data_IF_063885881801
#
_entry.id   IF_063885881801
#
_cell.length_a   1.000
_cell.length_b   1.000
_cell.length_c   1.000
_cell.angle_alpha   90.00
_cell.angle_beta   90.00
_cell.angle_gamma   90.00
#
_symmetry.space_group_name_H-M   'P 1'
#
loop_
_entity.id
_entity.type
_entity.pdbx_description
1 polymer ?
#
# COMPACT_ATOMS: atom_id res chain seq x y z
N UNK A 1 2.21 0.72 -20.44
CA UNK A 1 3.02 -0.02 -19.30
C UNK A 1 1.76 -1.24 -18.52
N UNK A 2 1.70 -2.08 -18.39
CA UNK A 2 0.82 -2.89 -17.68
C UNK A 2 0.99 -2.63 -16.13
N UNK A 3 2.19 -2.33 -15.15
CA UNK A 3 2.03 -1.65 -14.00
C UNK A 3 2.83 -0.59 -13.96
N UNK A 4 2.02 0.23 -13.00
CA UNK A 4 2.15 1.76 -12.92
C UNK A 4 2.94 1.91 -11.52
N UNK A 5 4.27 1.70 -11.20
CA UNK A 5 4.61 2.26 -9.51
C UNK A 5 4.77 3.93 -9.50
N UNK A 6 4.14 3.86 -8.63
CA UNK A 6 3.82 5.55 -8.16
C UNK A 6 3.65 6.17 -6.68
N UNK A 7 4.10 6.94 -5.96
CA UNK A 7 4.19 7.44 -4.73
C UNK A 7 2.46 7.98 -4.30
N UNK A 8 2.29 7.73 -3.03
CA UNK A 8 1.10 8.20 -2.63
C UNK A 8 0.85 9.79 -3.31
N UNK A 9 1.44 10.48 -2.73
CA UNK A 9 1.07 12.21 -3.36
C UNK A 9 0.72 12.37 -4.77
N UNK A 10 1.20 11.40 -5.48
CA UNK A 10 0.77 11.54 -7.25
C UNK A 10 -0.74 11.28 -7.21
N UNK A 11 -1.01 9.81 -6.54
CA UNK A 11 -2.52 9.56 -6.62
C UNK A 11 -3.38 10.27 -6.11
N UNK A 12 -3.05 11.00 -4.72
CA UNK A 12 -3.72 11.52 -4.11
C UNK A 12 -4.32 12.80 -4.63
N UNK A 13 -3.22 13.25 -5.41
CA UNK A 13 -3.49 15.13 -6.20
C UNK A 13 -4.14 14.41 -7.05
N UNK A 14 -3.87 13.55 -7.84
CA UNK A 14 -5.15 13.57 -9.22
C UNK A 14 -6.19 12.84 -9.20
N UNK A 15 -6.09 12.04 -7.96
CA UNK A 15 -7.85 11.90 -7.37
C UNK A 15 -8.41 12.94 -6.59
N UNK A 16 -8.10 13.72 -5.99
CA UNK A 16 -8.36 14.85 -5.43
C UNK A 16 -8.59 16.14 -6.11
N UNK A 17 -7.80 16.14 -7.35
CA UNK A 17 -8.08 17.56 -8.04
C UNK A 17 -8.92 16.89 -9.53
N UNK A 18 -9.00 15.56 -10.00
CA UNK A 18 -10.02 15.32 -11.27
C UNK A 18 -10.86 14.33 -11.26
N UNK A 19 -10.66 13.79 -9.86
CA UNK A 19 -12.03 12.44 -10.05
C UNK A 19 -13.00 13.42 -8.92
N UNK A 20 -12.68 13.55 -7.41
CA UNK A 20 -13.54 14.26 -6.63
C UNK A 20 -14.43 15.09 -6.50
N UNK A 21 -13.81 16.55 -7.18
CA UNK A 21 -14.66 17.66 -7.71
C UNK A 21 -16.42 17.17 -8.12
N UNK A 22 -16.17 16.27 -9.19
CA UNK A 22 -16.97 15.40 -9.65
C UNK A 22 -18.34 14.65 -8.78
N UNK A 23 -17.69 14.57 -8.22
CA UNK A 23 -18.34 13.57 -6.98
C UNK A 23 -18.94 13.85 -5.37
N UNK A 24 -18.28 15.30 -5.19
CA UNK A 24 -18.58 16.13 -3.61
C UNK A 24 -19.76 16.97 -3.96
N UNK A 25 -20.66 17.04 -4.99
CA UNK A 25 -21.61 17.44 -4.76
C UNK A 25 -23.01 16.09 -4.32
N UNK A 26 -24.46 17.10 -3.82
CA UNK A 26 -24.96 16.51 -3.16
C UNK A 26 -25.67 15.01 -3.52
N UNK A 27 -25.88 15.47 -4.26
CA UNK A 27 -26.18 14.09 -5.91
C UNK A 27 -25.25 13.12 -5.64
N UNK A 28 -24.27 13.66 -6.14
CA UNK A 28 -23.01 12.01 -5.75
C UNK A 28 -23.32 11.39 -4.94
N UNK A 29 -23.33 12.15 -3.73
CA UNK A 29 -22.99 11.62 -2.38
C UNK A 29 -24.28 10.60 -1.58
N UNK A 30 -25.40 10.90 -2.85
CA UNK A 30 -26.93 10.34 -2.43
C UNK A 30 -26.69 9.23 -3.56
N UNK A 31 -26.35 9.40 -4.44
CA UNK A 31 -26.05 8.46 -5.52
C UNK A 31 -25.26 7.34 -4.97
N UNK A 32 -24.30 7.48 -4.70
CA UNK A 32 -23.60 6.76 -3.83
C UNK A 32 -23.79 5.64 -2.93
N UNK A 33 -25.11 5.98 -2.24
CA UNK A 33 -25.81 5.10 -1.24
C UNK A 33 -26.78 4.39 -1.88
N UNK A 34 -27.34 4.43 -3.01
CA UNK A 34 -28.63 3.61 -3.69
C UNK A 34 -27.57 2.04 -4.48
N UNK A 35 -27.55 0.89 -4.02
CA UNK A 35 -27.55 -0.22 -4.23
C UNK A 35 -27.22 -0.45 -6.13
N UNK A 36 -28.41 -0.08 -6.56
CA UNK A 36 -28.41 -0.56 -8.03
C UNK A 36 -27.65 0.53 -9.03
N UNK A 37 -27.76 1.67 -8.86
CA UNK A 37 -27.32 3.20 -9.14
C UNK A 37 -25.75 3.12 -9.19
N UNK A 38 -25.07 2.71 -7.82
CA UNK A 38 -23.98 2.72 -7.32
C UNK A 38 -23.14 1.95 -8.37
N UNK A 39 -23.15 0.55 -8.65
CA UNK A 39 -22.60 0.00 -9.60
C UNK A 39 -21.90 0.79 -11.37
N UNK A 40 -23.22 1.16 -12.08
CA UNK A 40 -22.93 1.67 -12.99
C UNK A 40 -22.16 3.63 -12.74
N UNK A 41 -22.18 3.95 -11.90
CA UNK A 41 -21.54 5.37 -11.27
C UNK A 41 -19.88 4.49 -10.61
N UNK A 42 -20.15 3.50 -10.20
CA UNK A 42 -18.56 3.16 -9.56
C UNK A 42 -17.64 2.59 -11.10
N UNK A 43 -18.64 2.08 -11.94
CA UNK A 43 -17.52 1.86 -13.21
C UNK A 43 -17.43 3.32 -14.36
N UNK A 44 -18.55 4.12 -13.84
CA UNK A 44 -18.03 5.24 -14.63
C UNK A 44 -16.84 6.06 -14.22
N UNK A 45 -16.49 5.92 -12.63
CA UNK A 45 -15.72 6.59 -12.30
C UNK A 45 -14.18 6.03 -12.04
N UNK A 46 -14.28 4.55 -11.96
CA UNK A 46 -13.18 3.81 -12.27
C UNK A 46 -12.40 3.77 -13.95
N UNK A 47 -13.85 4.01 -14.62
CA UNK A 47 -13.33 4.47 -15.92
C UNK A 47 -12.31 5.42 -16.27
N UNK A 48 -12.66 6.90 -15.59
CA UNK A 48 -12.46 8.36 -15.26
C UNK A 48 -11.28 8.38 -14.71
N UNK A 49 -11.01 7.75 -13.26
CA UNK A 49 -10.01 6.93 -12.59
C UNK A 49 -8.71 6.26 -13.84
N UNK A 50 -9.15 5.39 -14.32
CA UNK A 50 -8.02 4.73 -15.46
C UNK A 50 -7.86 5.15 -16.27
N UNK A 51 -8.57 6.23 -16.97
CA UNK A 51 -7.99 7.49 -18.12
C UNK A 51 -7.14 8.12 -17.91
N UNK A 52 -7.09 8.65 -17.02
CA UNK A 52 -5.72 9.66 -16.23
C UNK A 52 -4.42 9.12 -16.12
N UNK A 53 -4.44 7.80 -15.99
CA UNK A 53 -3.11 7.24 -15.99
C UNK A 53 -3.05 5.86 -17.33
N UNK A 54 -3.68 6.61 -18.13
CA UNK A 54 -3.31 6.08 -19.56
C UNK A 54 -4.17 4.80 -20.02
N UNK A 55 -5.42 4.60 -19.09
CA UNK A 55 -6.52 3.83 -19.32
C UNK A 55 -6.05 1.75 -19.89
N UNK A 56 -4.68 1.45 -19.68
CA UNK A 56 -3.97 0.19 -20.34
C UNK A 56 -2.71 -0.05 -19.50
N UNK A 57 -3.20 -0.46 -18.26
CA UNK A 57 -2.67 -0.71 -17.20
C UNK A 57 -3.52 -1.94 -16.50
N UNK A 58 -2.94 -2.75 -15.66
CA UNK A 58 -3.69 -3.98 -14.66
C UNK A 58 -3.62 -3.51 -13.27
N UNK A 59 -2.64 -2.79 -12.72
CA UNK A 59 -2.35 -2.48 -11.59
C UNK A 59 -1.78 -1.22 -11.50
N UNK A 60 -2.05 -0.62 -10.61
CA UNK A 60 -0.88 0.61 -10.06
C UNK A 60 -0.42 -0.04 -8.81
N UNK A 61 0.96 -0.15 -8.67
CA UNK A 61 1.66 -0.22 -7.06
C UNK A 61 1.96 1.04 -6.18
N UNK A 62 1.68 1.05 -5.03
CA UNK A 62 1.76 2.39 -4.74
C UNK A 62 2.64 2.23 -3.21
N UNK A 63 3.70 3.35 -3.19
CA UNK A 63 4.63 2.76 -2.39
C UNK A 63 5.54 3.95 -1.67
N UNK A 64 6.39 3.91 -1.20
CA UNK A 64 7.36 4.60 -0.51
C UNK A 64 7.00 6.34 1.15
N UNK A 65 6.04 6.13 1.04
CA UNK A 65 5.10 6.76 2.03
C UNK A 65 3.96 6.56 2.29
N UNK A 66 2.71 6.56 3.64
CA UNK A 66 1.87 6.33 3.71
C UNK A 66 0.95 6.67 2.81
N UNK A 67 -0.41 6.18 2.66
CA UNK A 67 -1.12 6.59 2.09
C UNK A 67 -2.42 7.17 2.91
N UNK A 68 -2.74 8.18 2.15
CA UNK A 68 -4.40 9.09 2.78
C UNK A 68 -5.78 7.75 2.41
N UNK A 69 -5.78 7.51 3.62
CA UNK A 69 -6.99 6.34 4.32
C UNK A 69 -8.40 7.11 3.50
N UNK A 70 -8.59 8.07 3.08
CA UNK A 70 -9.85 8.15 2.18
C UNK A 70 -9.57 8.59 0.79
N UNK A 71 -8.60 8.48 0.68
CA UNK A 71 -8.40 7.84 -0.78
C UNK A 71 -8.19 6.67 -1.03
N UNK A 72 -7.67 6.15 -0.51
CA UNK A 72 -7.66 4.94 -0.25
C UNK A 72 -9.49 4.44 -0.38
N UNK A 73 -9.84 4.49 0.80
CA UNK A 73 -11.10 4.06 1.04
C UNK A 73 -11.66 4.55 -0.72
N UNK A 74 -11.59 5.37 -1.28
CA UNK A 74 -12.60 5.73 -2.50
C UNK A 74 -11.56 5.02 -3.87
N UNK A 75 -10.88 4.39 -3.91
CA UNK A 75 -10.46 3.72 -4.73
C UNK A 75 -10.91 2.14 -4.75
N UNK A 76 -10.32 2.11 -3.03
CA UNK A 76 -11.41 0.34 -2.83
C UNK A 76 -12.46 0.75 -3.41
N UNK A 77 -13.56 1.28 -3.03
CA UNK A 77 -15.03 1.75 -3.39
C UNK A 77 -15.87 1.59 -4.11
N UNK A 78 -14.25 2.32 -5.53
CA UNK A 78 -14.63 2.28 -6.98
C UNK A 78 -14.15 1.26 -7.87
N UNK A 79 -13.63 -0.02 -6.84
CA UNK A 79 -12.81 -1.15 -6.98
C UNK A 79 -11.64 -0.44 -8.70
N UNK A 80 -10.97 0.36 -8.33
CA UNK A 80 -9.71 0.67 -9.22
C UNK A 80 -8.94 -0.49 -8.11
N UNK A 81 -7.80 -0.68 -9.55
CA UNK A 81 -6.92 -1.72 -9.35
C UNK A 81 -5.60 -0.98 -8.53
N UNK A 82 -5.26 -1.09 -7.48
CA UNK A 82 -4.24 -0.51 -6.99
C UNK A 82 -3.63 -1.21 -5.42
N UNK A 83 -2.28 -1.59 -5.25
CA UNK A 83 -1.91 -2.34 -4.36
C UNK A 83 -0.98 -0.84 -3.90
N UNK A 84 -1.16 -1.60 -2.30
CA UNK A 84 -0.07 -0.97 -1.72
C UNK A 84 1.14 -1.59 -1.35
N UNK A 85 2.08 -1.34 -1.75
CA UNK A 85 3.50 -1.82 -1.22
C UNK A 85 4.05 -1.57 -0.49
N UNK A 86 4.51 -2.06 0.80
CA UNK A 86 5.85 -1.70 1.92
C UNK A 86 7.01 -2.02 1.61
N UNK A 87 8.01 -1.25 2.09
CA UNK A 87 9.57 -1.61 1.72
C UNK A 87 10.10 -0.16 2.16
N UNK A 88 11.61 -0.80 2.05
CA UNK A 88 12.67 0.11 2.49
C UNK A 88 13.69 -0.33 1.79
N UNK A 89 14.98 0.66 0.87
CA UNK A 89 16.02 0.34 0.20
C UNK A 89 16.89 -0.84 0.66
N UNK A 90 17.01 -0.67 2.16
CA UNK A 90 17.68 -1.97 2.88
C UNK A 90 17.05 -3.35 2.33
N UNK A 91 15.84 -3.58 1.60
CA UNK A 91 15.13 -5.14 1.47
C UNK A 91 15.08 -4.99 0.20
N UNK A 92 15.42 -4.00 -0.51
CA UNK A 92 15.50 -3.88 -2.13
C UNK A 92 14.68 -4.30 -3.00
N UNK A 93 13.20 -3.60 -2.66
CA UNK A 93 13.07 -2.66 -1.79
C UNK A 93 11.84 -2.97 -0.95
N UNK A 94 11.15 -4.13 -1.29
CA UNK A 94 10.20 -4.82 -1.34
C UNK A 94 9.72 -5.68 -0.14
N UNK A 95 9.66 -5.46 1.19
CA UNK A 95 8.69 -6.27 2.30
C UNK A 95 7.17 -7.02 2.12
N UNK A 96 6.36 -6.16 2.05
CA UNK A 96 5.11 -6.88 2.10
C UNK A 96 4.43 -6.29 0.89
N UNK A 97 3.43 -7.00 0.47
CA UNK A 97 2.61 -6.38 -0.65
C UNK A 97 1.31 -7.45 -0.95
N UNK A 98 0.14 -7.23 -1.43
CA UNK A 98 -0.58 -8.38 -2.41
C UNK A 98 -0.98 -7.78 -3.26
N UNK A 99 -1.60 -8.61 -3.98
CA UNK A 99 -2.65 -8.27 -5.12
C UNK A 99 -3.79 -7.46 -4.78
N UNK A 100 -4.11 -6.40 -6.18
CA UNK A 100 -5.02 -5.48 -5.66
C UNK A 100 -6.34 -5.95 -5.55
N UNK A 101 -6.69 -7.46 -5.57
CA UNK A 101 -7.96 -8.05 -5.80
C UNK A 101 -8.40 -8.60 -4.07
N UNK A 102 -6.86 -8.63 -3.83
CA UNK A 102 -7.27 -9.66 -2.33
C UNK A 102 -7.03 -8.29 -1.09
N UNK A 103 -5.86 -7.45 -1.48
CA UNK A 103 -5.28 -6.03 -0.51
C UNK A 103 -6.49 -5.51 0.46
N UNK A 104 -6.88 -5.29 1.68
CA UNK A 104 -6.94 -5.44 2.86
C UNK A 104 -6.87 -3.94 2.58
N UNK A 105 -8.27 -3.00 3.13
CA UNK A 105 -8.43 -1.15 3.86
C UNK A 105 -6.95 -0.88 4.25
N UNK A 106 -6.37 -0.09 4.61
CA UNK A 106 -5.00 0.10 5.51
C UNK A 106 -4.42 -1.03 5.61
N UNK A 107 -3.95 -2.25 4.71
CA UNK A 107 -3.10 -3.17 5.01
C UNK A 107 -2.25 -2.66 4.16
N UNK A 108 -0.83 -3.00 4.04
CA UNK A 108 0.47 -3.27 3.79
C UNK A 108 0.24 -4.56 2.25
N UNK A 109 -0.40 -5.75 2.51
CA UNK A 109 -0.41 -7.15 2.39
C UNK A 109 0.30 -8.12 3.41
N UNK A 110 0.47 -8.87 2.13
CA UNK A 110 1.00 -10.15 2.97
C UNK A 110 3.28 -9.87 3.08
N UNK A 111 3.65 -10.77 3.45
CA UNK A 111 5.23 -10.76 3.34
C UNK A 111 5.57 -11.03 1.77
N UNK A 112 6.23 -10.98 1.26
CA UNK A 112 6.78 -11.34 -0.18
C UNK A 112 7.39 -12.66 -0.26
N UNK A 113 7.01 -13.43 -1.19
CA UNK A 113 8.00 -14.73 -1.54
C UNK A 113 9.67 -14.20 -0.91
N UNK A 114 10.03 -15.62 -0.19
CA UNK A 114 11.47 -15.28 0.36
C UNK A 114 11.86 -13.99 1.35
N UNK A 115 10.34 -13.58 1.95
CA UNK A 115 10.62 -12.63 3.14
C UNK A 115 10.13 -13.40 4.35
N UNK A 116 10.21 -13.29 5.61
CA UNK A 116 9.99 -13.39 6.51
C UNK A 116 9.29 -12.26 7.64
N UNK A 117 8.49 -12.15 7.54
CA UNK A 117 7.83 -10.47 8.89
C UNK A 117 7.32 -10.81 10.00
N UNK A 118 7.57 -10.23 10.86
CA UNK A 118 7.10 -10.25 12.08
C UNK A 118 6.93 -8.89 12.96
N UNK A 119 5.84 -8.57 13.85
CA UNK A 119 5.54 -7.86 14.46
C UNK A 119 6.17 -7.99 15.84
N UNK A 120 7.42 -7.14 16.40
CA UNK A 120 8.22 -7.40 17.59
C UNK A 120 6.67 -6.76 18.71
N UNK A 121 6.17 -7.21 18.91
CA UNK A 121 5.34 -6.92 20.04
C UNK A 121 4.65 -8.37 20.88
N UNK A 122 3.98 -8.29 22.26
CA UNK A 122 3.42 -9.47 23.10
C UNK A 122 2.28 -9.34 22.64
N UNK A 123 1.79 -9.02 21.91
CA UNK A 123 0.39 -9.41 21.14
C UNK A 123 0.20 -8.70 19.95
N UNK A 124 0.33 -9.20 18.76
CA UNK A 124 0.98 -8.36 17.39
C UNK A 124 -0.57 -7.78 16.97
N UNK A 125 -1.43 -8.34 16.81
CA UNK A 125 -2.87 -8.22 16.74
C UNK A 125 -3.36 -6.89 17.09
N UNK A 126 -3.55 -6.91 18.55
CA UNK A 126 -3.54 -5.64 19.07
C UNK A 126 -2.75 -4.55 19.65
N UNK A 127 -1.26 -4.65 19.50
CA UNK A 127 -0.50 -3.92 20.36
C UNK A 127 0.58 -3.80 19.04
N UNK A 128 0.42 -2.81 18.97
CA UNK A 128 1.73 -1.97 17.94
C UNK A 128 3.51 -2.30 18.36
N UNK A 129 4.04 -3.18 16.97
CA UNK A 129 5.37 -3.29 17.65
C UNK A 129 6.07 -2.96 16.47
N UNK A 130 7.52 -3.10 16.08
CA UNK A 130 8.30 -2.73 15.44
C UNK A 130 8.10 -3.88 14.18
N UNK A 131 7.90 -3.63 13.10
CA UNK A 131 7.88 -4.45 12.16
C UNK A 131 9.69 -4.79 11.93
N UNK A 132 10.16 -6.17 11.88
CA UNK A 132 11.20 -6.89 11.28
C UNK A 132 10.67 -7.64 10.42
N UNK A 133 11.79 -7.70 9.54
CA UNK A 133 12.34 -8.54 8.27
C UNK A 133 13.44 -9.60 8.44
N UNK A 134 13.00 -10.41 7.68
CA UNK A 134 14.59 -11.43 6.89
C UNK A 134 14.23 -11.88 6.14
N UNK A 135 15.03 -12.26 4.94
CA UNK A 135 14.89 -12.86 3.66
C UNK A 135 15.92 -11.99 2.51
N UNK A 136 16.08 -13.13 1.38
CA UNK A 136 16.95 -13.20 0.78
C UNK A 136 17.25 -11.35 -0.15
N UNK A 137 16.66 -10.53 0.12
CA UNK A 137 16.61 -9.65 -0.37
C UNK A 137 17.29 -8.38 0.19
N UNK A 138 17.76 -9.11 1.52
CA UNK A 138 18.06 -7.67 2.54
C UNK A 138 19.54 -7.32 2.18
N UNK A 139 19.79 -6.35 2.43
CA UNK A 139 21.08 -5.49 1.75
C UNK A 139 22.25 -6.50 2.87
N UNK A 140 23.43 -6.16 2.03
CA UNK A 140 24.63 -6.70 3.04
C UNK A 140 25.13 -6.26 3.93
N UNK A 141 24.52 -5.12 4.49
CA UNK A 141 24.84 -4.05 5.25
C UNK A 141 25.28 -2.87 4.33
N UNK A 142 25.51 -1.56 4.96
CA UNK A 142 25.69 -0.10 4.82
C UNK A 142 27.68 -0.23 4.37
N UNK A 143 27.73 0.37 3.26
CA UNK A 143 29.12 0.34 2.75
C UNK A 143 29.85 1.21 3.58
N UNK A 144 31.11 0.41 3.90
CA UNK A 144 32.14 1.02 5.09
C UNK A 144 31.78 1.45 6.38
N UNK A 145 30.53 0.98 6.41
CA UNK A 145 29.64 1.55 8.06
C UNK A 145 29.02 0.21 8.92
N UNK A 146 29.71 -0.59 9.24
CA UNK A 146 29.86 -2.04 9.78
C UNK A 146 29.10 -1.38 11.15
N UNK A 147 29.24 -0.66 12.23
CA UNK A 147 28.31 0.00 13.38
C UNK A 147 26.62 0.41 12.64
N UNK A 148 26.45 1.25 12.11
CA UNK A 148 25.22 1.16 11.31
C UNK A 148 24.98 -0.02 11.34
N UNK A 149 25.45 -0.67 10.36
CA UNK A 149 24.95 -1.86 9.77
C UNK A 149 24.31 -3.09 11.17
N UNK A 150 25.66 -2.80 12.47
CA UNK A 150 24.70 -3.92 13.83
C UNK A 150 23.46 -3.46 14.01
N UNK A 151 23.39 -1.98 14.40
CA UNK A 151 22.27 -1.15 14.64
C UNK A 151 20.92 -1.72 14.36
N UNK A 152 21.32 -1.97 13.03
CA UNK A 152 19.68 -2.30 12.18
C UNK A 152 19.60 -3.97 11.42
N UNK A 153 20.48 -4.75 11.88
CA UNK A 153 20.53 -6.06 11.42
C UNK A 153 21.16 -6.77 13.26
N UNK A 154 19.92 -7.53 13.26
CA UNK A 154 20.98 -8.08 14.79
C UNK A 154 21.54 -9.48 14.53
N UNK A 155 22.06 -10.19 15.72
CA UNK A 155 23.26 -11.52 15.39
C UNK A 155 22.51 -12.03 14.78
N UNK A 156 20.89 -12.86 14.66
CA UNK A 156 19.96 -13.84 13.98
C UNK A 156 19.88 -12.87 12.75
N UNK A 157 20.09 -12.05 11.61
CA UNK A 157 20.09 -11.71 10.71
C UNK A 157 18.62 -11.05 10.06
N UNK A 158 17.79 -10.35 11.59
CA UNK A 158 16.30 -9.58 11.82
C UNK A 158 16.73 -8.21 11.39
N UNK A 159 16.32 -7.44 10.37
CA UNK A 159 16.59 -6.13 9.69
C UNK A 159 15.61 -5.71 10.71
N UNK A 160 15.67 -4.60 11.75
CA UNK A 160 14.80 -3.66 12.36
C UNK A 160 14.44 -2.65 11.38
N UNK A 161 13.20 -2.43 10.87
CA UNK A 161 12.92 -1.53 10.21
C UNK A 161 12.69 0.20 11.09
N UNK A 162 12.22 0.59 12.18
CA UNK A 162 12.05 1.66 12.61
C UNK A 162 10.59 2.07 12.40
N UNK A 163 9.70 1.36 11.70
CA UNK A 163 8.04 1.32 11.28
C UNK A 163 7.36 0.46 12.14
N UNK A 164 6.45 1.04 13.25
CA UNK A 164 5.40 0.15 13.81
C UNK A 164 4.29 -0.46 12.87
N UNK A 165 4.32 -1.39 13.08
CA UNK A 165 2.62 -1.94 12.76
C UNK A 165 1.76 -2.82 13.72
N UNK A 166 0.62 -3.19 13.72
CA UNK A 166 0.12 -4.90 14.09
C UNK A 166 -0.43 -5.83 13.01
N UNK A 167 -0.37 -6.76 12.75
CA UNK A 167 -0.43 -7.94 11.74
C UNK A 167 -1.66 -8.82 12.46
N UNK A 168 -2.81 -8.84 11.00
CA UNK A 168 -3.56 -9.82 11.68
C UNK A 168 -3.68 -11.15 11.62
N UNK A 169 -4.24 -11.65 11.11
CA UNK A 169 -4.08 -13.38 11.41
C UNK A 169 -4.44 -13.82 9.92
N UNK A 170 -4.66 -13.45 8.79
CA UNK A 170 -5.13 -14.12 7.39
C UNK A 170 -3.33 -13.26 6.59
#
# INVERSE_FOLDING_TARGET
PRIISCVPLIVEKIIKKDIRPRIDNKIGKLLLRMPIVNDKIKADMRKKAMEVFGSNFDEIIIGGAPFNAEVERFLKQIGFPYTIAYGMTECGPIICSSRWETLKLASCGKATTRMEVKIDSPDPQNVAGEIICKGANLMLGYYKNTEATSQIIDVNGWLHTGDLATMDTE
#
